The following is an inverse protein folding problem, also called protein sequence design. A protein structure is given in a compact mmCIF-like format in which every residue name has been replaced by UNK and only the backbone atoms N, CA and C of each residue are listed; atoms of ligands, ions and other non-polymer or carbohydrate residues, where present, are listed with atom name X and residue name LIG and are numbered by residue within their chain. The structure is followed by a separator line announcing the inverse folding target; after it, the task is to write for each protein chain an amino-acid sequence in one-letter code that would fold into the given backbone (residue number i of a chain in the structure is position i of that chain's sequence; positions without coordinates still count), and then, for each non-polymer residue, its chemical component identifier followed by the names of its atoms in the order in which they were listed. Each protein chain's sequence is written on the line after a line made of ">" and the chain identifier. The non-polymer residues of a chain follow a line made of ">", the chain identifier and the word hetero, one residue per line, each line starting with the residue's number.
data_IF_201103186865
#
_entry.id   IF_201103186865
#
_cell.length_a   1.000
_cell.length_b   1.000
_cell.length_c   1.000
_cell.angle_alpha   90.00
_cell.angle_beta   90.00
_cell.angle_gamma   90.00
#
_symmetry.space_group_name_H-M   'P 1'
#
loop_
_entity.id
_entity.type
_entity.pdbx_description
1 polymer ?
#
# COMPACT_ATOMS: atom_id res chain seq x y z
N UNK A 1 7.96 -2.63 15.25
CA UNK A 1 7.29 -3.32 13.80
C UNK A 1 6.00 -2.31 13.59
N UNK A 2 6.06 -1.73 12.48
CA UNK A 2 4.73 -1.11 12.06
C UNK A 2 4.10 -2.39 11.35
N UNK A 3 2.45 -2.28 11.35
CA UNK A 3 1.93 -3.17 10.63
C UNK A 3 1.06 -2.87 9.83
N UNK A 4 1.48 -3.40 8.63
CA UNK A 4 0.90 -2.63 7.07
C UNK A 4 -0.07 -3.71 6.42
N UNK A 5 -1.37 -3.14 6.34
CA UNK A 5 -2.24 -4.02 4.73
C UNK A 5 -1.77 -3.26 3.40
N UNK A 6 -2.42 -3.70 2.67
CA UNK A 6 -2.17 -3.75 1.36
C UNK A 6 -3.64 -4.17 0.24
N UNK A 7 -4.16 -3.31 0.24
CA UNK A 7 -5.78 -3.55 -0.53
C UNK A 7 -5.45 -3.39 -2.55
N UNK A 8 -5.55 -4.44 -2.52
CA UNK A 8 -5.08 -4.34 -4.38
C UNK A 8 -3.74 -4.80 -4.37
N UNK A 9 -3.46 -6.02 -4.58
CA UNK A 9 -2.10 -7.02 -4.73
C UNK A 9 -1.57 -7.16 -6.31
N UNK A 10 -1.63 -6.01 -7.28
CA UNK A 10 -1.54 -5.37 -8.74
C UNK A 10 -0.06 -5.38 -8.46
N UNK A 11 0.74 -4.89 -9.76
CA UNK A 11 1.76 -4.15 -9.89
C UNK A 11 2.47 -3.39 -8.61
N UNK A 12 1.47 -2.01 -8.50
CA UNK A 12 2.31 -1.44 -7.00
C UNK A 12 2.14 -2.09 -5.78
N UNK A 13 1.06 -2.62 -5.51
CA UNK A 13 1.06 -3.53 -4.27
C UNK A 13 1.84 -4.13 -3.83
N UNK A 14 2.70 -5.21 -4.82
CA UNK A 14 3.59 -6.08 -4.82
C UNK A 14 4.99 -5.67 -4.82
N UNK A 15 5.29 -4.38 -5.25
CA UNK A 15 6.16 -3.40 -5.24
C UNK A 15 6.66 -3.08 -3.79
N UNK A 16 5.69 -2.55 -3.07
CA UNK A 16 5.35 -1.79 -1.95
C UNK A 16 5.93 -3.16 -1.12
N UNK A 17 4.82 -4.62 -0.93
CA UNK A 17 5.51 -5.67 -0.72
C UNK A 17 6.85 -6.40 -0.19
N UNK A 18 7.06 -6.10 -1.50
CA UNK A 18 8.85 -6.35 -1.96
C UNK A 18 9.69 -5.59 -1.04
N UNK A 19 9.46 -4.21 -0.56
CA UNK A 19 9.90 -2.79 -0.77
C UNK A 19 10.20 -2.94 0.74
N UNK A 20 9.14 -3.75 1.12
CA UNK A 20 9.36 -4.20 3.41
C UNK A 20 10.19 -5.00 3.74
N UNK A 21 10.78 -5.69 2.24
CA UNK A 21 11.42 -6.94 2.76
C UNK A 21 13.12 -6.39 2.32
N UNK A 22 13.54 -5.18 2.21
CA UNK A 22 14.45 -4.71 2.36
C UNK A 22 15.34 -4.44 3.28
N UNK A 23 16.79 -5.00 2.83
CA UNK A 23 17.68 -4.63 4.34
C UNK A 23 16.94 -3.28 5.23
N UNK A 24 16.64 -2.64 4.47
CA UNK A 24 16.48 -0.55 4.87
C UNK A 24 15.42 -0.90 6.00
N UNK A 25 14.09 -2.10 5.69
CA UNK A 25 13.38 -2.01 6.12
C UNK A 25 12.59 -2.75 6.63
N UNK A 26 13.60 -3.87 6.81
CA UNK A 26 12.55 -5.33 7.22
C UNK A 26 12.64 -5.57 8.50
N UNK A 27 12.57 -4.56 9.45
CA UNK A 27 12.93 -4.75 11.10
C UNK A 27 11.68 -3.69 11.37
N UNK A 28 11.27 -2.82 10.65
CA UNK A 28 10.27 -1.85 10.88
C UNK A 28 9.18 -1.59 10.64
N UNK A 29 9.03 -2.34 8.94
CA UNK A 29 7.61 -2.45 8.44
C UNK A 29 7.44 -4.28 8.48
N UNK A 30 6.11 -4.62 8.82
CA UNK A 30 5.54 -5.68 8.44
C UNK A 30 4.20 -5.82 7.69
N UNK A 31 4.13 -6.70 6.53
CA UNK A 31 2.79 -6.65 5.69
C UNK A 31 2.06 -7.81 6.63
N UNK A 32 1.20 -7.59 7.17
CA UNK A 32 0.23 -8.57 8.02
C UNK A 32 -1.20 -9.19 7.10
N UNK A 33 -1.58 -8.23 5.98
CA UNK A 33 -2.53 -8.65 5.31
C UNK A 33 -2.71 -7.80 4.09
N UNK A 34 -3.55 -8.81 2.79
CA UNK A 34 -3.16 -8.60 1.87
C UNK A 34 -5.29 -8.66 1.52
N UNK A 35 -5.49 -7.99 0.34
CA UNK A 35 -6.68 -8.01 -0.22
C UNK A 35 -6.56 -7.88 -1.43
N UNK A 36 -7.08 -8.90 -2.50
CA UNK A 36 -7.45 -8.80 -4.21
C UNK A 36 -8.06 -9.59 -4.19
N UNK A 37 -8.89 -9.46 -5.15
CA UNK A 37 -10.10 -10.44 -6.10
C UNK A 37 -9.46 -11.64 -6.56
N UNK A 38 -8.04 -11.78 -6.56
CA UNK A 38 -7.33 -13.21 -7.45
C UNK A 38 -6.89 -13.99 -6.66
N UNK A 39 -6.70 -15.65 -7.06
CA UNK A 39 -6.80 -16.46 -6.26
C UNK A 39 -5.22 -16.26 -5.93
N UNK A 40 -5.27 -17.15 -4.35
CA UNK A 40 -3.56 -16.69 -3.70
C UNK A 40 -3.06 -17.61 -4.26
N UNK A 41 -3.22 -18.79 -4.74
CA UNK A 41 -1.46 -18.78 -5.39
C UNK A 41 -0.86 -18.26 -6.73
N UNK A 42 -2.10 -17.91 -7.86
CA UNK A 42 -1.71 -16.67 -8.26
C UNK A 42 -1.02 -15.78 -8.26
N UNK A 43 -1.31 -15.28 -6.83
CA UNK A 43 -0.71 -14.22 -6.22
C UNK A 43 0.19 -14.06 -5.36
N UNK A 44 0.58 -15.52 -5.43
CA UNK A 44 2.35 -16.23 -4.99
C UNK A 44 2.91 -15.82 -6.46
N UNK A 45 2.62 -16.67 -7.59
CA UNK A 45 3.08 -16.46 -8.68
C UNK A 45 3.73 -15.40 -9.47
N UNK A 46 2.48 -14.44 -9.07
CA UNK A 46 2.89 -13.07 -9.55
C UNK A 46 3.96 -12.47 -8.62
N UNK A 47 3.80 -12.56 -7.22
CA UNK A 47 5.08 -11.97 -6.66
C UNK A 47 6.19 -12.56 -6.79
N UNK A 48 6.22 -14.24 -7.15
CA UNK A 48 7.55 -14.68 -7.49
C UNK A 48 8.13 -14.33 -8.68
N UNK A 49 7.87 -13.99 -9.78
CA UNK A 49 8.15 -13.35 -11.11
C UNK A 49 7.86 -12.38 -11.45
N UNK A 50 8.29 -11.29 -11.66
CA UNK A 50 8.34 -10.14 -12.01
C UNK A 50 9.10 -9.99 -13.25
N UNK A 51 8.98 -9.33 -14.51
CA UNK A 51 9.45 -8.65 -15.70
C UNK A 51 10.48 -8.22 -15.63
N UNK A 52 10.40 -7.41 -14.72
CA UNK A 52 11.42 -5.95 -14.95
C UNK A 52 11.71 -6.22 -13.50
N UNK A 53 11.76 -6.25 -12.54
CA UNK A 53 12.35 -6.17 -11.23
C UNK A 53 13.05 -7.94 -10.60
N UNK A 54 13.30 -8.73 -11.72
CA UNK A 54 13.00 -10.46 -11.72
C UNK A 54 12.64 -11.11 -10.81
N UNK A 55 13.10 -12.55 -10.64
CA UNK A 55 12.76 -13.16 -9.54
C UNK A 55 12.38 -13.24 -8.08
N UNK A 56 12.00 -13.37 -7.41
CA UNK A 56 11.59 -13.03 -6.05
C UNK A 56 12.91 -13.47 -5.36
N UNK A 57 14.06 -12.99 -3.85
CA UNK A 57 14.67 -13.20 -3.84
C UNK A 57 14.36 -13.94 -1.82
N UNK A 58 13.79 -15.14 -1.96
CA UNK A 58 13.04 -15.47 -0.79
C UNK A 58 12.18 -16.91 -1.05
N UNK A 59 11.40 -17.27 -0.19
CA UNK A 59 10.33 -18.43 -0.53
C UNK A 59 9.08 -17.79 -0.56
N UNK A 60 8.48 -18.17 -1.16
CA UNK A 60 6.86 -17.82 -1.25
C UNK A 60 5.77 -19.26 -1.55
N UNK A 61 5.08 -19.43 -0.81
CA UNK A 61 4.04 -20.55 -0.55
C UNK A 61 2.46 -19.89 -0.42
N UNK A 62 1.82 -20.60 -1.05
CA UNK A 62 0.01 -20.51 -0.97
C UNK A 62 -0.53 -21.41 -0.30
N UNK A 63 -1.45 -21.01 0.79
CA UNK A 63 -2.42 -22.00 1.72
C UNK A 63 -3.60 -21.72 1.17
N UNK A 64 -4.02 -22.15 0.20
CA UNK A 64 -5.10 -21.77 -0.71
C UNK A 64 -5.83 -22.46 0.59
N UNK A 65 -6.05 -23.45 1.15
CA UNK A 65 -7.45 -23.98 2.13
C UNK A 65 -7.34 -22.54 3.30
N UNK A 66 -6.53 -22.05 3.83
CA UNK A 66 -6.69 -20.94 4.89
C UNK A 66 -6.43 -19.79 4.01
N UNK A 67 -6.44 -19.69 2.94
CA UNK A 67 -6.44 -18.16 1.95
C UNK A 67 -5.06 -17.84 2.69
N UNK A 68 -4.00 -18.14 2.96
CA UNK A 68 -2.96 -17.10 3.92
C UNK A 68 -1.63 -16.99 2.46
N UNK A 69 -0.78 -16.16 1.97
CA UNK A 69 0.13 -16.74 1.24
C UNK A 69 1.19 -16.22 2.49
N UNK A 70 2.29 -17.36 2.36
CA UNK A 70 3.30 -17.87 3.30
C UNK A 70 4.90 -17.07 2.67
N UNK A 71 5.13 -15.83 2.78
CA UNK A 71 6.49 -15.32 2.71
C UNK A 71 7.87 -15.51 3.53
N UNK A 72 8.77 -16.17 3.30
CA UNK A 72 9.94 -16.48 3.98
C UNK A 72 9.40 -16.88 5.76
N UNK A 73 8.66 -17.88 5.77
CA UNK A 73 7.92 -18.35 6.81
C UNK A 73 6.75 -17.66 7.39
N UNK A 74 6.64 -15.85 6.84
CA UNK A 74 5.89 -15.27 7.60
C UNK A 74 4.06 -14.97 6.79
N UNK A 75 3.29 -16.08 7.63
CA UNK A 75 1.99 -15.83 7.31
C UNK A 75 1.35 -14.53 7.19
N UNK A 76 0.92 -14.55 6.09
CA UNK A 76 -0.10 -12.72 5.53
C UNK A 76 -1.24 -13.49 5.31
N UNK A 77 -2.49 -12.94 6.17
CA UNK A 77 -4.15 -13.25 5.82
C UNK A 77 -4.53 -12.85 4.16
N UNK A 78 -4.60 -13.36 3.46
CA UNK A 78 -5.42 -12.74 2.16
C UNK A 78 -6.76 -12.99 2.36
N UNK A 79 -7.59 -12.08 1.75
CA UNK A 79 -9.20 -11.78 1.57
C UNK A 79 -9.39 -11.02 0.29
N UNK A 80 -10.24 -11.45 -0.21
CA UNK A 80 -11.43 -11.38 -1.56
C UNK A 80 -12.24 -10.18 -1.39
N UNK A 81 -12.50 -9.57 -0.54
CA UNK A 81 -13.51 -8.34 -0.18
C UNK A 81 -13.15 -7.24 -1.44
N UNK A 82 -14.73 -6.77 -2.10
CA UNK A 82 -15.28 -6.09 -2.86
C UNK A 82 -15.44 -4.44 -1.82
N UNK A 83 -15.74 -4.43 -0.49
CA UNK A 83 -15.84 -3.56 0.18
C UNK A 83 -15.05 -3.14 1.01
N UNK A 84 -14.06 -1.99 0.96
CA UNK A 84 -13.26 -1.95 2.00
C UNK A 84 -13.65 -1.96 3.69
N UNK A 85 -14.68 -1.58 3.70
CA UNK A 85 -15.54 -1.68 4.84
C UNK A 85 -15.19 -3.18 5.36
N UNK A 86 -16.02 -3.61 4.92
CA UNK A 86 -15.55 -5.43 5.45
C UNK A 86 -14.01 -5.91 5.59
N UNK A 87 -12.82 -5.40 5.21
CA UNK A 87 -11.41 -5.72 5.50
C UNK A 87 -10.90 -6.48 6.65
N UNK A 88 -11.87 -5.90 7.56
CA UNK A 88 -11.41 -6.40 9.44
C UNK A 88 -10.16 -5.91 9.72
N UNK A 89 -9.42 -4.94 9.65
CA UNK A 89 -7.84 -4.38 9.54
C UNK A 89 -7.24 -4.84 10.74
N UNK A 90 -8.56 -4.38 11.74
CA UNK A 90 -8.14 -4.48 13.06
C UNK A 90 -8.04 -5.96 13.83
N UNK A 91 -8.19 -6.81 13.22
CA UNK A 91 -8.09 -8.41 13.82
C UNK A 91 -7.13 -8.62 12.94
N UNK A 92 -5.93 -8.03 12.43
CA UNK A 92 -4.98 -8.62 11.88
C UNK A 92 -3.96 -7.72 12.44
N UNK A 93 -4.33 -6.69 13.36
CA UNK A 93 -3.77 -5.05 13.83
C UNK A 93 -2.89 -4.39 12.93
N UNK A 94 -3.47 -4.61 11.67
CA UNK A 94 -2.92 -3.77 10.48
C UNK A 94 -2.97 -2.36 10.91
N UNK A 95 -2.17 -1.74 11.48
CA UNK A 95 -2.23 0.01 11.72
C UNK A 95 -2.57 1.03 10.35
N UNK A 96 -1.76 0.85 9.05
CA UNK A 96 -1.53 1.62 8.71
C UNK A 96 -2.25 0.55 7.00
N UNK A 97 -2.96 0.96 6.19
CA UNK A 97 -3.47 0.24 4.67
C UNK A 97 -2.32 1.12 3.71
N UNK A 98 -1.87 0.83 2.91
CA UNK A 98 -2.00 0.99 1.51
C UNK A 98 -2.56 0.65 0.86
N UNK A 99 -3.44 1.66 -0.03
CA UNK A 99 -5.00 1.66 -0.92
C UNK A 99 -3.96 1.73 -2.50
N UNK A 100 -3.80 0.14 -3.05
CA UNK A 100 -3.45 0.54 -4.56
C UNK A 100 -4.28 -0.41 -5.56
N UNK A 101 -6.00 0.00 -5.45
CA UNK A 101 -6.34 -0.91 -6.35
C UNK A 101 -6.84 0.29 -7.21
N UNK A 102 -6.66 1.80 -7.07
CA UNK A 102 -7.44 2.58 -7.34
C UNK A 102 -8.89 3.27 -7.93
N UNK A 103 -9.67 2.20 -6.90
CA UNK A 103 -11.08 2.82 -6.79
C UNK A 103 -11.01 3.67 -5.57
N UNK A 104 -10.33 3.61 -4.09
CA UNK A 104 -10.26 4.36 -3.52
C UNK A 104 -9.73 5.86 -3.15
N UNK A 105 -9.33 6.31 -4.27
CA UNK A 105 -8.81 7.70 -4.51
C UNK A 105 -9.57 8.94 -3.75
N UNK A 106 -10.65 8.91 -3.43
CA UNK A 106 -11.40 9.67 -2.89
C UNK A 106 -11.59 9.68 -1.12
N UNK A 107 -11.63 11.10 -0.36
CA UNK A 107 -11.61 11.00 0.99
C UNK A 107 -12.73 9.70 1.28
N UNK A 108 -13.76 9.77 1.19
CA UNK A 108 -15.42 9.42 1.64
C UNK A 108 -14.96 7.99 1.49
N UNK A 109 -14.62 7.40 0.45
CA UNK A 109 -13.88 5.71 -0.25
C UNK A 109 -13.05 5.72 1.06
N UNK A 110 -11.70 6.45 0.74
CA UNK A 110 -11.01 5.57 2.03
C UNK A 110 -10.92 5.57 3.27
N UNK A 111 -11.97 6.42 3.47
CA UNK A 111 -12.58 6.27 4.71
C UNK A 111 -12.87 5.13 5.56
N UNK A 112 -13.41 4.13 4.23
CA UNK A 112 -13.55 2.84 4.60
C UNK A 112 -12.90 2.10 5.32
N UNK A 113 -11.50 1.91 5.13
CA UNK A 113 -10.50 1.66 5.92
C UNK A 113 -10.34 1.86 7.27
N UNK A 114 -10.72 2.83 7.47
CA UNK A 114 -10.52 3.42 8.67
C UNK A 114 -11.75 2.95 9.41
N UNK A 115 -12.92 3.05 8.92
CA UNK A 115 -14.23 1.51 9.36
C UNK A 115 -14.01 0.45 9.67
N UNK A 116 -12.99 -0.32 8.63
CA UNK A 116 -12.46 -1.53 9.07
C UNK A 116 -11.26 -1.92 10.31
N UNK A 117 -11.19 -0.76 11.06
CA UNK A 117 -10.12 -0.62 11.82
C UNK A 117 -8.42 -0.37 11.57
N UNK A 118 -8.53 0.17 10.21
CA UNK A 118 -7.17 1.20 10.22
C UNK A 118 -6.83 2.61 10.98
N UNK A 119 -5.61 2.52 10.92
CA UNK A 119 -5.39 3.91 11.40
C UNK A 119 -5.31 4.94 10.60
N UNK A 120 -4.43 4.92 9.36
CA UNK A 120 -3.82 5.12 8.80
C UNK A 120 -4.08 4.77 7.13
N UNK A 121 -4.44 5.58 6.47
CA UNK A 121 -4.31 5.35 4.74
C UNK A 121 -3.29 5.95 4.02
N UNK A 122 -2.81 5.29 3.08
CA UNK A 122 -1.62 5.86 2.03
C UNK A 122 -2.67 5.32 1.01
N UNK A 123 -2.42 6.66 0.08
CA UNK A 123 -3.36 6.15 -1.45
C UNK A 123 -2.01 6.11 -1.79
N UNK A 124 -1.84 5.06 -3.41
CA UNK A 124 -0.90 4.62 -4.15
C UNK A 124 -0.83 5.80 -5.28
N UNK A 125 -2.19 6.45 -5.43
CA UNK A 125 -1.88 7.33 -6.68
C UNK A 125 -2.83 8.67 -6.04
N UNK A 126 -2.83 9.53 -6.66
CA UNK A 126 -3.16 11.24 -7.16
C UNK A 126 -4.86 11.19 -6.05
N UNK A 127 -4.42 11.67 -5.02
CA UNK A 127 -5.61 12.07 -4.39
C UNK A 127 -7.35 12.62 -5.65
N UNK A 128 -8.66 12.26 -5.53
CA UNK A 128 -9.40 12.76 -6.15
C UNK A 128 -10.35 13.71 -5.33
N UNK A 129 -10.77 14.75 -5.70
CA UNK A 129 -11.86 15.71 -5.15
C UNK A 129 -12.90 14.80 -4.86
N UNK A 130 -13.77 14.54 -3.82
CA UNK A 130 -14.63 13.99 -3.39
C UNK A 130 -16.06 15.23 -3.97
N UNK A 131 -17.23 14.04 -4.08
CA UNK A 131 -18.19 14.70 -4.02
C UNK A 131 -18.64 16.11 -2.67
N UNK A 132 -17.88 15.51 -1.54
CA UNK A 132 -17.73 16.54 -0.60
C UNK A 132 -17.03 17.69 -0.64
N UNK A 133 -16.37 18.07 -1.43
CA UNK A 133 -15.34 18.67 -1.75
C UNK A 133 -13.91 18.58 -1.17
N UNK A 134 -13.59 17.11 -0.02
CA UNK A 134 -12.83 17.16 0.53
C UNK A 134 -11.93 16.37 -0.66
N UNK A 135 -10.15 16.17 -0.08
CA UNK A 135 -9.19 15.59 -1.08
C UNK A 135 -7.42 15.14 -0.02
N UNK A 136 -7.75 14.15 -0.30
CA UNK A 136 -6.25 13.97 0.21
C UNK A 136 -5.25 14.10 0.04
N UNK A 137 -4.52 15.53 1.10
CA UNK A 137 -2.95 15.53 1.20
C UNK A 137 -2.28 14.68 0.62
N UNK A 138 -1.47 15.05 -0.31
CA UNK A 138 -0.60 14.74 -1.36
C UNK A 138 1.11 15.05 -0.83
N UNK A 139 1.65 14.07 -1.01
CA UNK A 139 2.96 13.95 -0.22
C UNK A 139 4.09 13.54 -1.22
N UNK A 140 5.27 14.10 -1.37
CA UNK A 140 6.24 13.41 -2.22
C UNK A 140 7.51 13.51 -1.23
N UNK A 141 8.43 11.99 -1.19
CA UNK A 141 9.90 12.70 -0.28
C UNK A 141 10.56 13.44 -0.88
N UNK A 142 11.56 13.82 -0.10
CA UNK A 142 12.43 15.19 -0.19
C UNK A 142 11.48 16.69 -0.63
N UNK A 143 10.55 16.61 -0.85
CA UNK A 143 9.72 17.87 -1.41
C UNK A 143 9.08 18.01 -0.13
N UNK A 144 8.21 17.75 0.34
CA UNK A 144 6.98 18.52 0.90
C UNK A 144 6.65 17.58 2.47
N UNK A 145 7.21 16.73 2.27
CA UNK A 145 7.29 15.82 3.65
C UNK A 145 7.09 16.42 4.99
N UNK A 146 7.77 17.71 5.18
CA UNK A 146 7.56 18.67 6.61
C UNK A 146 6.10 19.11 6.89
N UNK A 147 5.55 19.38 5.81
CA UNK A 147 3.79 19.59 5.74
C UNK A 147 3.17 19.15 6.37
N UNK A 148 3.46 17.04 6.43
CA UNK A 148 2.61 16.39 7.33
C UNK A 148 2.57 16.60 8.94
N UNK A 149 0.83 17.36 8.99
CA UNK A 149 0.20 17.56 10.43
C UNK A 149 -0.03 16.30 11.09
N UNK A 150 -0.06 15.12 10.85
CA UNK A 150 -0.82 14.05 11.09
C UNK A 150 -2.01 13.32 10.57
N UNK A 151 -2.32 14.32 9.45
CA UNK A 151 -3.63 13.42 8.77
C UNK A 151 -3.30 11.74 8.79
N UNK A 152 -4.92 11.49 8.52
CA UNK A 152 -5.64 9.76 8.26
C UNK A 152 -5.01 9.39 7.35
N UNK A 153 -5.57 10.21 6.30
CA UNK A 153 -5.44 10.03 5.00
C UNK A 153 -4.15 10.59 4.37
N UNK A 154 -3.68 10.33 3.89
CA UNK A 154 -2.56 10.76 2.82
C UNK A 154 -2.74 10.20 1.26
N UNK A 155 -1.62 11.28 0.12
CA UNK A 155 -1.34 10.54 -0.90
C UNK A 155 -0.07 10.21 -1.17
N UNK A 156 0.46 9.39 -2.16
CA UNK A 156 1.89 9.55 -2.27
C UNK A 156 2.17 10.22 -3.51
N UNK A 157 1.08 11.14 -4.00
CA UNK A 157 0.80 11.46 -5.40
C UNK A 157 0.95 10.39 -6.69
N UNK A 158 1.03 11.23 -7.82
CA UNK A 158 1.65 10.01 -9.10
C UNK A 158 2.93 9.93 -9.27
N UNK A 159 3.52 8.97 -10.13
CA UNK A 159 4.84 8.84 -10.42
C UNK A 159 5.47 9.87 -11.31
N UNK A 160 4.35 10.29 -11.96
CA UNK A 160 5.14 11.44 -12.98
C UNK A 160 5.63 12.69 -11.88
N UNK A 161 4.61 12.86 -10.57
CA UNK A 161 5.11 14.10 -10.00
C UNK A 161 5.98 13.58 -8.72
N UNK A 162 5.98 12.73 -9.06
CA UNK A 162 7.73 11.95 -8.08
C UNK A 162 8.58 12.12 -8.65
N UNK A 163 8.67 12.05 -10.05
CA UNK A 163 9.63 11.89 -10.86
C UNK A 163 10.11 13.60 -11.09
N UNK A 164 8.85 14.55 -11.30
CA UNK A 164 9.42 15.87 -12.24
C UNK A 164 9.59 16.43 -10.42
N UNK A 165 9.21 16.55 -9.20
CA UNK A 165 8.91 17.39 -7.91
C UNK A 165 10.20 17.40 -7.63
N UNK A 166 10.88 16.45 -7.49
CA UNK A 166 12.21 16.55 -7.02
C UNK A 166 13.33 17.50 -7.76
N UNK A 167 13.21 17.16 -8.75
CA UNK A 167 13.81 17.88 -9.76
C UNK A 167 13.84 19.94 -9.71
N UNK A 168 12.27 19.34 -10.41
CA UNK A 168 11.55 20.81 -9.71
C UNK A 168 12.81 21.42 -8.82
N UNK A 169 12.05 20.80 -7.44
CA UNK A 169 12.52 21.68 -6.63
C UNK A 169 13.77 21.85 -6.40
N UNK A 170 14.99 20.80 -6.48
CA UNK A 170 16.37 21.31 -6.85
C UNK A 170 16.47 22.74 -7.70
N UNK A 171 15.91 22.71 -8.94
CA UNK A 171 16.28 23.82 -9.36
C UNK A 171 15.75 25.32 -9.11
N UNK A 172 14.15 24.91 -8.30
CA UNK A 172 13.85 26.30 -7.89
C UNK A 172 14.56 26.86 -6.65
N UNK A 173 15.00 25.92 -5.72
CA UNK A 173 16.03 26.31 -4.01
C UNK A 173 17.30 26.77 -4.80
N UNK A 174 17.74 26.52 -6.01
CA UNK A 174 19.29 26.30 -5.75
C UNK A 174 19.24 27.69 -7.58
N UNK A 175 18.74 27.73 -7.82
CA UNK A 175 18.92 28.82 -9.37
C UNK A 175 17.78 29.79 -9.52
#
# INVERSE_FOLDING_TARGET
>A
MIKVGINGFGRIGRFVFRSTLEDANKNDVIVVGINDLLPVDYMAYMLKYDTMHGQFNGTIEADVEKSELIVNGNHIRVTAEKDAADLKWDEIGAEYVVESTGFYLTMDRAEKHLQAGAKYVVLSAPSKKGEDGRQADMFVCGVNTDKYAGQKIVSNASCTTNCLAPIAKVLNDNF
#
